data_IF_423093558362
#
_entry.id   IF_423093558362
#
_cell.length_a   1.000
_cell.length_b   1.000
_cell.length_c   1.000
_cell.angle_alpha   90.00
_cell.angle_beta   90.00
_cell.angle_gamma   90.00
#
_symmetry.space_group_name_H-M   'P 1'
#
loop_
_entity.id
_entity.type
_entity.pdbx_description
1 polymer ?
#
# COMPACT_ATOMS: atom_id res chain seq x y z
N UNK A 1 -27.50 -17.52 32.62
CA UNK A 1 -28.83 -18.53 32.62
C UNK A 1 -30.18 -17.84 32.22
N UNK A 2 -31.00 -18.11 30.75
CA UNK A 2 -30.94 -19.61 30.47
C UNK A 2 -30.93 -19.40 28.80
N UNK A 3 -30.30 -19.90 28.17
CA UNK A 3 -30.17 -20.72 26.74
C UNK A 3 -31.56 -20.64 25.88
N UNK A 4 -32.10 -20.07 25.24
CA UNK A 4 -32.96 -21.15 23.74
C UNK A 4 -32.59 -21.30 22.76
N UNK A 5 -32.50 -22.03 22.32
CA UNK A 5 -31.57 -22.71 20.99
C UNK A 5 -33.12 -23.61 20.71
N UNK A 6 -33.41 -23.50 19.55
CA UNK A 6 -33.81 -24.76 18.90
C UNK A 6 -33.62 -24.94 17.18
N UNK A 7 -33.57 -25.80 16.55
CA UNK A 7 -32.64 -26.21 15.39
C UNK A 7 -33.56 -26.37 13.87
N UNK A 8 -32.22 -27.17 13.25
CA UNK A 8 -32.61 -27.93 12.16
C UNK A 8 -33.36 -27.34 10.52
N UNK A 9 -32.17 -27.01 9.79
CA UNK A 9 -32.27 -27.44 8.56
C UNK A 9 -30.86 -28.02 8.19
N UNK A 10 -30.87 -29.72 7.63
CA UNK A 10 -29.37 -30.47 7.42
C UNK A 10 -29.78 -30.55 6.35
N UNK A 11 -28.67 -30.86 5.01
CA UNK A 11 -28.28 -31.95 3.87
C UNK A 11 -29.04 -30.68 2.63
N UNK A 12 -28.03 -30.86 1.34
CA UNK A 12 -26.98 -31.72 0.81
C UNK A 12 -26.58 -30.52 -0.62
N UNK A 13 -25.23 -30.80 -0.79
CA UNK A 13 -24.78 -31.19 -2.11
C UNK A 13 -22.86 -30.71 -1.86
N UNK A 14 -22.62 -31.83 -1.91
CA UNK A 14 -21.03 -31.88 -2.40
C UNK A 14 -20.85 -32.49 -3.80
N UNK A 15 -19.26 -32.24 -4.25
CA UNK A 15 -18.92 -32.81 -5.15
C UNK A 15 -18.58 -31.92 -6.92
N UNK A 16 -17.92 -31.28 -6.97
CA UNK A 16 -17.12 -31.71 -8.06
C UNK A 16 -15.74 -31.48 -7.81
N UNK A 17 -14.87 -32.30 -8.44
CA UNK A 17 -13.04 -31.78 -8.38
C UNK A 17 -13.03 -32.27 -9.71
N UNK A 18 -11.67 -31.70 -9.93
CA UNK A 18 -10.59 -32.34 -11.18
C UNK A 18 -11.57 -32.91 -11.95
N UNK A 19 -10.66 -31.65 -13.47
CA UNK A 19 -10.49 -32.71 -14.83
C UNK A 19 -9.28 -32.07 -15.56
N UNK A 20 -8.24 -32.90 -15.22
CA UNK A 20 -7.13 -32.86 -16.09
C UNK A 20 -6.87 -33.51 -17.60
N UNK A 21 -5.99 -32.87 -18.21
CA UNK A 21 -5.32 -33.28 -19.50
C UNK A 21 -4.60 -34.84 -20.14
N UNK A 22 -4.62 -35.47 -20.81
CA UNK A 22 -3.84 -36.55 -20.63
C UNK A 22 -2.30 -36.37 -21.61
N UNK A 23 -1.56 -37.08 -20.85
CA UNK A 23 -0.41 -37.40 -21.60
C UNK A 23 -0.82 -38.58 -22.11
N UNK A 24 -0.05 -38.63 -23.45
CA UNK A 24 0.01 -39.85 -24.34
C UNK A 24 1.29 -40.61 -24.46
N UNK A 25 2.04 -41.78 -23.79
CA UNK A 25 3.22 -41.91 -24.85
C UNK A 25 2.58 -43.17 -25.71
N UNK A 26 3.45 -43.06 -26.93
CA UNK A 26 3.19 -44.00 -28.06
C UNK A 26 4.90 -44.68 -28.27
N UNK A 27 4.20 -45.99 -27.55
CA UNK A 27 5.91 -46.84 -27.80
C UNK A 27 5.12 -48.00 -28.70
N UNK A 28 6.15 -48.00 -29.94
CA UNK A 28 5.78 -49.11 -30.93
C UNK A 28 7.56 -49.71 -30.84
N UNK A 29 7.70 -51.36 -31.10
CA UNK A 29 8.48 -52.00 -30.66
C UNK A 29 8.52 -52.89 -31.97
N UNK A 30 9.93 -53.53 -32.28
CA UNK A 30 10.42 -54.51 -32.87
C UNK A 30 10.42 -54.89 -34.32
N UNK A 31 11.44 -54.92 -34.88
CA UNK A 31 11.83 -55.91 -36.08
C UNK A 31 14.00 -55.95 -36.46
N UNK A 32 13.80 -57.20 -35.48
CA UNK A 32 15.23 -57.11 -36.06
C UNK A 32 14.91 -57.91 -37.47
N UNK A 33 16.44 -58.08 -38.38
CA UNK A 33 16.29 -58.91 -39.14
C UNK A 33 17.48 -58.60 -40.35
N UNK A 34 18.83 -59.27 -40.10
CA UNK A 34 19.82 -60.52 -40.90
C UNK A 34 20.29 -59.25 -41.97
N UNK A 35 21.90 -59.63 -41.45
CA UNK A 35 23.17 -60.24 -42.02
C UNK A 35 22.91 -60.59 -43.65
N UNK A 36 23.63 -59.68 -44.27
CA UNK A 36 24.28 -60.72 -46.00
C UNK A 36 25.55 -59.61 -45.77
N UNK A 37 26.40 -60.27 -46.62
CA UNK A 37 27.77 -60.53 -47.04
C UNK A 37 28.52 -60.22 -48.13
N UNK A 38 29.74 -59.47 -48.45
CA UNK A 38 30.44 -59.51 -49.43
C UNK A 38 30.66 -58.38 -50.83
N UNK A 39 31.43 -58.79 -51.52
CA UNK A 39 32.66 -58.31 -51.19
C UNK A 39 33.25 -56.90 -52.33
N UNK A 40 34.48 -56.33 -52.11
CA UNK A 40 35.50 -56.07 -53.23
C UNK A 40 35.34 -55.22 -54.09
N UNK A 41 36.64 -53.68 -54.29
CA UNK A 41 37.37 -53.31 -55.29
C UNK A 41 38.10 -51.92 -54.89
N UNK A 42 39.48 -52.18 -54.54
CA UNK A 42 40.64 -51.79 -55.01
C UNK A 42 40.64 -50.55 -55.72
N UNK A 43 40.90 -49.31 -55.04
CA UNK A 43 42.19 -48.49 -55.63
C UNK A 43 42.06 -47.53 -56.90
N UNK A 44 41.92 -46.23 -56.65
CA UNK A 44 42.41 -45.63 -57.55
C UNK A 44 43.59 -44.06 -57.24
N UNK A 45 44.45 -44.06 -57.17
CA UNK A 45 45.16 -42.53 -56.63
C UNK A 45 45.06 -41.48 -57.71
N UNK A 46 45.05 -40.33 -56.88
CA UNK A 46 45.71 -38.88 -57.78
C UNK A 46 45.74 -37.72 -56.53
N UNK A 47 46.61 -37.59 -55.72
CA UNK A 47 47.16 -36.04 -55.83
C UNK A 47 46.82 -35.06 -55.67
N UNK A 48 47.22 -34.20 -54.87
CA UNK A 48 47.58 -32.38 -54.72
C UNK A 48 46.57 -31.67 -54.24
N UNK A 49 46.91 -30.14 -53.28
CA UNK A 49 47.69 -30.23 -52.05
C UNK A 49 46.69 -29.40 -50.93
N UNK A 50 47.29 -29.40 -49.70
CA UNK A 50 46.95 -28.69 -48.47
C UNK A 50 46.37 -27.12 -48.98
N UNK A 51 45.54 -26.31 -48.87
CA UNK A 51 45.51 -25.19 -48.09
C UNK A 51 45.22 -24.88 -47.05
N UNK A 52 45.57 -24.00 -46.42
CA UNK A 52 45.77 -23.20 -44.67
C UNK A 52 44.24 -22.38 -44.62
N UNK A 53 43.59 -22.62 -44.15
CA UNK A 53 42.59 -21.58 -43.39
C UNK A 53 42.02 -22.59 -42.14
N UNK A 54 42.28 -22.06 -40.98
CA UNK A 54 41.30 -22.06 -40.06
C UNK A 54 42.16 -21.40 -38.94
N UNK A 55 41.52 -20.16 -38.81
CA UNK A 55 40.44 -19.35 -37.72
C UNK A 55 40.94 -19.11 -36.55
N UNK A 56 40.97 -18.42 -36.10
CA UNK A 56 41.25 -17.37 -35.74
C UNK A 56 40.09 -17.77 -34.03
N UNK A 57 40.70 -17.98 -32.88
CA UNK A 57 40.10 -18.36 -31.71
C UNK A 57 40.17 -16.61 -31.01
N UNK A 58 39.23 -16.23 -31.32
CA UNK A 58 39.05 -14.89 -30.57
C UNK A 58 38.47 -15.03 -29.49
N UNK A 59 37.89 -15.29 -28.23
CA UNK A 59 37.42 -15.33 -27.34
C UNK A 59 36.24 -14.23 -27.44
N UNK A 60 34.88 -14.82 -27.68
CA UNK A 60 34.11 -13.48 -27.21
C UNK A 60 33.46 -13.61 -26.06
N UNK A 61 34.24 -12.97 -25.23
CA UNK A 61 33.77 -12.69 -23.50
C UNK A 61 32.56 -11.84 -24.13
N UNK A 62 31.39 -12.91 -24.07
CA UNK A 62 29.73 -12.06 -23.52
C UNK A 62 29.67 -11.75 -22.47
N UNK A 63 29.66 -10.10 -22.16
CA UNK A 63 29.46 -9.39 -21.01
C UNK A 63 28.32 -9.42 -20.76
N UNK A 64 27.52 -10.47 -20.87
CA UNK A 64 26.41 -10.29 -19.76
C UNK A 64 26.04 -9.20 -18.89
N UNK A 65 25.33 -8.00 -19.45
CA UNK A 65 25.37 -6.84 -19.11
C UNK A 65 24.21 -7.06 -18.09
N UNK A 66 24.06 -7.46 -16.93
CA UNK A 66 23.02 -7.38 -16.07
C UNK A 66 22.55 -6.06 -15.45
N UNK A 67 21.47 -5.56 -16.03
CA UNK A 67 20.80 -4.56 -15.59
C UNK A 67 20.28 -4.40 -14.03
N UNK A 68 21.60 -3.79 -13.19
CA UNK A 68 21.34 -3.91 -12.06
C UNK A 68 19.95 -3.02 -11.32
N UNK A 69 19.05 -3.80 -11.04
CA UNK A 69 18.29 -2.82 -10.50
C UNK A 69 18.54 -1.52 -10.06
N UNK A 70 17.84 -0.50 -10.47
CA UNK A 70 18.33 1.23 -10.48
C UNK A 70 17.62 1.22 -9.47
N UNK A 71 18.95 1.30 -8.33
CA UNK A 71 19.14 1.34 -6.68
C UNK A 71 18.77 2.88 -6.89
N UNK A 72 17.58 3.55 -5.66
CA UNK A 72 17.75 4.87 -6.05
C UNK A 72 17.54 5.20 -4.24
N UNK A 73 17.83 6.17 -3.85
CA UNK A 73 17.26 6.55 -2.25
C UNK A 73 15.58 6.23 -2.10
N UNK A 74 15.68 6.17 -0.50
CA UNK A 74 14.25 5.60 -0.16
C UNK A 74 13.50 7.39 -0.28
N UNK A 75 12.00 7.40 -0.92
CA UNK A 75 11.51 8.68 -1.26
C UNK A 75 10.23 8.33 -0.04
N UNK A 76 9.95 9.54 0.31
CA UNK A 76 8.18 9.70 1.36
C UNK A 76 7.21 10.92 0.20
N UNK A 77 6.28 9.90 0.41
CA UNK A 77 5.02 10.80 -0.41
C UNK A 77 4.00 10.72 0.67
N UNK A 78 4.11 10.10 1.60
CA UNK A 78 2.88 10.10 2.79
C UNK A 78 2.92 9.63 4.13
N UNK A 79 2.74 10.21 5.37
CA UNK A 79 2.91 9.15 6.65
C UNK A 79 1.46 9.75 7.15
N UNK A 80 0.99 8.33 7.77
CA UNK A 80 -0.29 8.18 8.26
C UNK A 80 0.07 7.48 9.61
N UNK A 81 -0.46 7.91 10.73
CA UNK A 81 -0.77 8.93 11.18
C UNK A 81 0.03 9.96 11.17
N UNK A 82 0.25 11.86 10.60
CA UNK A 82 1.10 12.57 10.62
C UNK A 82 1.63 12.86 11.64
N UNK A 83 1.34 12.55 12.79
CA UNK A 83 1.42 13.54 14.13
C UNK A 83 0.82 12.30 15.43
N UNK A 84 1.46 12.28 16.52
CA UNK A 84 0.35 11.63 17.82
C UNK A 84 0.34 12.54 18.62
N UNK A 85 -0.05 12.00 19.68
CA UNK A 85 0.44 12.81 21.14
C UNK A 85 1.07 11.90 22.08
N UNK A 86 1.53 12.84 23.03
CA UNK A 86 1.96 12.62 24.41
C UNK A 86 1.06 12.09 25.26
N UNK A 87 1.29 11.05 25.95
CA UNK A 87 1.15 10.71 27.22
C UNK A 87 -0.51 10.06 26.64
N UNK A 88 -0.33 9.50 25.49
CA UNK A 88 -1.57 8.48 24.91
C UNK A 88 -1.46 6.73 25.42
N UNK A 89 -2.52 6.83 25.34
CA UNK A 89 -3.14 4.99 26.34
C UNK A 89 -2.76 3.84 25.16
N UNK A 90 -3.32 4.68 23.30
CA UNK A 90 -2.00 3.79 22.50
C UNK A 90 -1.23 3.85 22.00
N UNK A 91 -0.21 2.96 22.53
CA UNK A 91 0.98 3.09 22.28
C UNK A 91 1.93 1.16 22.08
N UNK A 92 2.64 0.52 21.31
CA UNK A 92 2.79 1.68 20.31
C UNK A 92 1.96 2.36 19.33
N UNK A 93 1.92 3.66 18.73
CA UNK A 93 1.56 3.93 17.18
C UNK A 93 2.07 3.09 16.21
N UNK A 94 1.38 2.45 15.23
CA UNK A 94 1.55 2.01 14.25
C UNK A 94 1.45 3.03 12.83
N UNK A 95 2.45 3.76 12.44
CA UNK A 95 2.69 4.30 11.31
C UNK A 95 3.01 3.33 10.30
N UNK A 96 1.57 3.89 9.00
CA UNK A 96 2.10 3.43 7.77
C UNK A 96 2.56 4.78 6.78
N UNK A 97 3.75 4.32 6.23
CA UNK A 97 4.58 5.43 5.63
C UNK A 97 4.35 4.93 3.97
N UNK A 98 4.11 6.11 3.41
CA UNK A 98 3.88 5.38 1.86
C UNK A 98 5.32 6.08 0.96
N UNK A 99 6.00 5.77 -0.19
CA UNK A 99 7.28 6.28 -1.35
C UNK A 99 7.03 5.24 -2.07
N UNK A 100 8.81 5.45 -2.32
CA UNK A 100 9.71 4.20 -2.78
C UNK A 100 10.99 3.81 -2.30
N UNK A 101 11.47 2.82 -2.59
CA UNK A 101 12.62 2.32 -2.61
C UNK A 101 12.74 1.98 -1.43
N UNK A 102 11.96 1.13 -0.59
CA UNK A 102 11.82 0.87 0.71
C UNK A 102 12.54 -0.80 1.15
N UNK A 103 12.53 -1.31 -0.44
CA UNK A 103 13.56 -2.64 0.13
C UNK A 103 14.53 -2.91 0.67
N UNK A 104 14.48 -3.63 1.65
CA UNK A 104 15.69 -3.58 3.17
C UNK A 104 15.96 -2.63 3.97
N UNK A 105 14.49 -1.63 3.72
CA UNK A 105 14.57 -0.71 4.49
C UNK A 105 14.82 -1.34 6.20
N UNK A 106 15.45 -0.13 7.28
CA UNK A 106 15.95 -0.19 8.43
C UNK A 106 15.08 1.18 9.03
N UNK A 107 14.38 1.25 9.76
CA UNK A 107 14.01 2.25 10.47
C UNK A 107 15.02 2.58 11.94
N UNK A 108 15.22 4.06 11.85
CA UNK A 108 15.46 4.05 13.42
C UNK A 108 15.07 5.62 13.60
N UNK A 109 15.44 5.82 15.17
CA UNK A 109 14.62 6.93 15.79
C UNK A 109 16.12 7.73 16.17
N UNK A 110 16.11 9.38 16.12
CA UNK A 110 17.03 10.51 16.73
C UNK A 110 16.96 10.49 17.84
N UNK A 111 15.79 10.65 18.47
CA UNK A 111 15.51 10.94 19.86
C UNK A 111 14.94 9.18 20.94
N UNK A 112 16.11 9.30 21.99
CA UNK A 112 15.52 8.52 22.68
C UNK A 112 15.31 7.95 23.37
N UNK A 113 13.20 8.93 23.43
CA UNK A 113 11.93 9.01 23.84
C UNK A 113 11.54 8.38 22.83
N UNK A 114 11.91 7.63 21.74
CA UNK A 114 10.86 7.08 20.80
C UNK A 114 11.63 6.25 20.24
N UNK A 115 11.31 4.58 20.04
CA UNK A 115 11.97 3.40 19.82
C UNK A 115 10.89 2.94 18.88
N UNK A 116 11.48 2.28 17.74
CA UNK A 116 10.54 1.51 16.77
C UNK A 116 11.35 0.66 16.49
N UNK A 117 9.86 -0.27 16.47
CA UNK A 117 10.33 -1.89 16.00
C UNK A 117 8.76 -2.35 15.15
N UNK A 118 8.70 -3.62 14.64
CA UNK A 118 8.11 -4.36 14.09
C UNK A 118 7.99 -3.82 11.91
N UNK A 119 9.42 -2.99 11.47
CA UNK A 119 9.24 -2.44 10.51
C UNK A 119 9.26 -3.63 9.55
N UNK A 120 7.92 -3.33 8.66
CA UNK A 120 7.75 -4.50 7.55
C UNK A 120 7.37 -3.37 6.45
N UNK A 121 7.73 -4.09 4.70
CA UNK A 121 8.02 -3.16 4.03
C UNK A 121 7.29 -4.63 2.83
N UNK A 122 6.59 -3.99 2.31
CA UNK A 122 5.18 -4.64 1.30
C UNK A 122 6.90 -5.30 -0.12
N UNK A 123 6.43 -6.31 -0.77
CA UNK A 123 6.99 -6.59 -1.66
C UNK A 123 7.50 -5.60 -2.77
N UNK A 124 6.93 -4.71 -3.55
CA UNK A 124 7.14 -3.38 -4.12
C UNK A 124 8.02 -2.51 -3.74
N UNK A 125 8.22 -2.54 -2.07
CA UNK A 125 8.82 -1.34 -1.63
C UNK A 125 8.46 -0.18 -1.65
N UNK A 126 7.39 -0.06 -1.67
CA UNK A 126 6.09 1.30 -1.95
C UNK A 126 5.29 1.55 -0.76
N UNK A 127 5.13 0.70 0.31
CA UNK A 127 4.71 0.83 1.96
C UNK A 127 5.96 0.47 2.67
N UNK A 128 5.53 1.35 3.83
CA UNK A 128 6.68 0.29 5.41
C UNK A 128 5.19 0.88 6.16
N UNK A 129 5.59 -0.33 6.91
CA UNK A 129 4.75 -0.42 8.59
C UNK A 129 5.64 0.01 9.11
N UNK A 130 6.09 0.72 10.43
CA UNK A 130 6.74 0.81 11.54
C UNK A 130 5.77 1.47 12.73
N UNK A 131 6.04 0.29 13.89
CA UNK A 131 5.14 0.59 15.46
C UNK A 131 6.71 1.46 15.92
N UNK A 132 5.73 2.86 16.60
CA UNK A 132 6.66 3.38 17.54
C UNK A 132 5.87 3.69 18.04
N UNK A 133 6.90 3.27 19.90
CA UNK A 133 6.79 3.32 21.07
C UNK A 133 7.20 4.76 21.38
N UNK A 134 6.51 5.29 22.06
CA UNK A 134 6.57 6.57 23.03
C UNK A 134 6.70 7.01 24.09
N UNK A 135 7.98 6.84 24.89
CA UNK A 135 8.34 7.38 26.76
C UNK A 135 7.59 8.09 27.03
N UNK A 136 6.90 7.75 28.57
CA UNK A 136 6.36 8.89 29.00
C UNK A 136 6.59 10.14 29.65
N UNK A 137 8.30 9.64 29.30
CA UNK A 137 9.64 11.14 29.84
C UNK A 137 8.91 12.31 28.37
N UNK A 138 8.80 11.71 27.29
CA UNK A 138 8.44 12.36 25.74
C UNK A 138 7.99 13.75 25.82
N UNK A 139 8.20 14.79 25.55
CA UNK A 139 7.43 16.26 25.63
C UNK A 139 6.58 16.70 24.26
N UNK A 140 5.99 17.46 23.88
CA UNK A 140 4.92 17.90 22.47
C UNK A 140 6.80 18.29 22.29
N UNK A 141 6.53 18.17 20.43
CA UNK A 141 7.58 18.54 19.41
C UNK A 141 7.98 17.18 18.47
N UNK A 142 9.02 17.82 17.62
CA UNK A 142 9.51 17.24 16.71
C UNK A 142 10.23 15.51 16.83
N UNK A 143 9.64 14.40 16.56
CA UNK A 143 10.75 13.03 16.84
C UNK A 143 10.66 12.32 15.59
N UNK A 144 11.53 13.10 14.44
CA UNK A 144 11.52 12.55 13.24
C UNK A 144 12.59 10.71 13.52
N UNK A 145 12.11 10.02 12.24
CA UNK A 145 12.55 8.80 12.33
C UNK A 145 13.53 8.91 10.80
N UNK A 146 14.81 7.76 11.06
CA UNK A 146 15.57 8.09 9.45
C UNK A 146 14.83 6.08 9.06
N UNK A 147 14.61 6.19 7.79
CA UNK A 147 14.56 5.29 7.00
C UNK A 147 16.06 5.24 6.21
N UNK A 148 16.58 4.24 6.52
CA UNK A 148 18.04 3.34 5.90
C UNK A 148 17.58 2.39 4.71
N UNK A 149 18.69 2.63 4.15
CA UNK A 149 18.82 1.55 3.27
C UNK A 149 20.25 1.43 2.33
N UNK A 150 20.53 0.31 2.01
CA UNK A 150 21.94 0.62 1.45
C UNK A 150 22.05 1.52 0.65
N UNK A 151 21.39 2.30 -0.25
CA UNK A 151 21.66 3.42 -1.20
C UNK A 151 21.20 4.40 -0.74
N UNK A 152 20.63 4.88 0.57
CA UNK A 152 21.03 5.87 1.02
C UNK A 152 19.62 6.24 2.46
N UNK A 153 19.58 7.59 2.92
CA UNK A 153 18.51 7.70 4.18
C UNK A 153 17.72 8.65 3.68
N UNK A 154 16.48 8.79 4.58
CA UNK A 154 15.65 9.73 4.29
C UNK A 154 14.87 9.80 5.74
N UNK A 155 14.15 11.26 6.17
CA UNK A 155 13.26 11.43 7.01
C UNK A 155 12.22 11.37 6.95
N UNK A 156 11.60 10.43 7.62
CA UNK A 156 10.01 10.47 8.40
C UNK A 156 10.13 11.66 9.23
N UNK A 157 8.99 12.65 8.61
CA UNK A 157 8.20 13.75 9.86
C UNK A 157 7.36 13.22 10.83
N UNK A 158 7.44 13.17 11.91
CA UNK A 158 6.83 12.94 13.05
C UNK A 158 6.71 13.69 14.08
N UNK A 159 5.66 14.54 14.60
CA UNK A 159 5.37 15.09 16.09
C UNK A 159 4.75 14.81 16.81
N UNK A 160 4.95 14.66 17.84
CA UNK A 160 4.22 14.89 19.21
C UNK A 160 3.34 15.95 19.62
N UNK A 161 2.08 16.23 19.40
CA UNK A 161 1.20 17.35 20.47
C UNK A 161 1.03 17.19 21.81
N UNK A 162 0.61 17.89 22.60
CA UNK A 162 0.36 18.32 23.44
C UNK A 162 -1.07 17.54 23.70
N UNK A 163 -0.79 16.70 25.23
CA UNK A 163 -2.16 16.12 25.45
C UNK A 163 -3.22 16.35 25.62
N UNK A 164 -4.31 16.07 25.10
CA UNK A 164 -5.72 16.56 25.45
C UNK A 164 -5.96 16.61 26.25
N UNK A 165 -6.68 17.56 26.90
CA UNK A 165 -7.62 17.22 28.33
C UNK A 165 -8.51 16.61 28.04
N UNK A 166 -8.25 15.35 29.02
CA UNK A 166 -9.45 15.03 28.84
C UNK A 166 -10.68 15.25 29.87
N UNK A 167 -10.72 16.27 30.96
CA UNK A 167 -12.12 16.31 31.21
C UNK A 167 -12.49 17.83 30.97
N UNK A 168 -12.04 18.40 29.96
CA UNK A 168 -12.35 19.43 29.51
C UNK A 168 -13.65 19.34 27.99
N UNK A 169 -12.57 18.26 27.09
CA UNK A 169 -13.19 18.34 25.88
C UNK A 169 -14.15 17.17 25.03
N UNK A 170 -14.59 15.91 26.83
CA UNK A 170 -14.93 14.96 25.86
C UNK A 170 -15.89 14.42 26.97
N UNK A 171 -17.24 14.76 27.17
CA UNK A 171 -18.38 14.26 27.67
C UNK A 171 -18.96 12.73 27.00
N UNK A 172 -18.99 13.21 25.56
CA UNK A 172 -19.36 12.32 24.57
C UNK A 172 -20.94 13.17 24.74
N UNK A 173 -21.97 12.02 24.13
CA UNK A 173 -23.42 12.55 23.33
C UNK A 173 -24.18 11.56 24.44
N UNK A 174 -25.23 12.19 24.98
CA UNK A 174 -26.00 11.70 25.95
C UNK A 174 -27.37 11.88 25.81
N UNK A 175 -28.53 11.04 25.96
CA UNK A 175 -30.05 11.33 25.71
C UNK A 175 -30.31 12.93 26.64
N UNK A 176 -29.47 13.55 26.79
CA UNK A 176 -30.16 15.45 26.71
C UNK A 176 -29.90 16.11 25.74
N UNK A 177 -29.12 15.50 25.08
CA UNK A 177 -29.00 16.09 24.00
C UNK A 177 -29.81 15.94 22.70
N UNK A 178 -29.75 17.20 21.88
CA UNK A 178 -30.67 17.65 20.54
C UNK A 178 -29.93 17.12 19.36
N UNK A 179 -29.32 16.06 18.54
CA UNK A 179 -28.76 16.47 17.22
C UNK A 179 -29.22 16.83 16.10
N UNK A 180 -28.40 17.53 15.32
CA UNK A 180 -29.15 17.99 14.05
C UNK A 180 -28.11 17.44 13.21
N UNK A 181 -28.12 17.00 12.08
CA UNK A 181 -28.15 16.29 10.64
C UNK A 181 -28.06 16.90 9.77
N UNK A 182 -26.72 17.56 9.49
CA UNK A 182 -26.32 18.33 8.48
C UNK A 182 -25.62 17.99 7.31
N UNK A 183 -26.16 18.36 5.79
CA UNK A 183 -25.08 17.51 4.75
C UNK A 183 -24.29 19.14 4.50
N UNK A 184 -23.12 19.08 4.67
CA UNK A 184 -22.10 20.09 4.45
C UNK A 184 -22.56 20.74 3.62
N UNK A 185 -22.41 20.42 2.37
CA UNK A 185 -22.82 21.33 0.71
C UNK A 185 -23.49 21.67 0.40
N UNK A 186 -24.81 21.26 1.38
CA UNK A 186 -26.00 21.47 1.24
C UNK A 186 -26.92 22.89 2.22
N UNK A 187 -25.83 22.95 3.34
CA UNK A 187 -26.55 23.74 4.23
C UNK A 187 -26.58 25.34 4.05
N UNK A 188 -24.89 25.67 4.01
CA UNK A 188 -24.84 27.51 3.66
C UNK A 188 -23.19 27.34 2.97
N UNK A 189 -23.27 28.29 2.11
CA UNK A 189 -21.60 28.62 1.65
C UNK A 189 -21.12 29.61 2.19
N UNK A 190 -20.06 29.70 2.88
CA UNK A 190 -19.67 30.84 3.38
C UNK A 190 -18.87 31.38 3.25
N UNK A 191 -17.61 31.18 2.15
CA UNK A 191 -16.60 30.76 1.66
C UNK A 191 -16.44 30.53 0.29
N UNK A 192 -17.60 31.05 -0.84
CA UNK A 192 -17.09 30.91 -2.12
C UNK A 192 -16.10 30.53 -3.39
N UNK A 193 -14.97 30.84 -2.60
CA UNK A 193 -13.33 30.68 -3.19
C UNK A 193 -13.16 29.31 -2.67
N UNK A 194 -13.58 28.53 -2.05
CA UNK A 194 -13.21 27.02 -1.90
C UNK A 194 -14.37 26.06 -2.63
N UNK A 195 -15.14 26.65 -3.62
CA UNK A 195 -16.19 25.83 -4.20
C UNK A 195 -15.65 25.18 -5.69
N UNK A 196 -14.36 25.64 -5.71
CA UNK A 196 -13.85 25.22 -7.17
C UNK A 196 -12.23 25.20 -7.06
N UNK A 197 -12.08 23.89 -6.15
CA UNK A 197 -10.22 23.58 -6.05
C UNK A 197 -9.80 23.25 -7.15
N UNK A 198 -8.59 23.42 -7.01
CA UNK A 198 -7.84 23.35 -8.37
C UNK A 198 -7.76 22.15 -9.31
N UNK A 199 -8.09 20.98 -8.25
CA UNK A 199 -8.01 19.49 -9.31
C UNK A 199 -9.50 19.25 -9.49
N UNK A 200 -10.08 19.70 -9.28
CA UNK A 200 -11.87 19.82 -9.50
C UNK A 200 -12.32 19.90 -11.20
N UNK A 201 -13.17 18.83 -11.25
CA UNK A 201 -13.34 19.65 -12.92
C UNK A 201 -14.08 20.44 -13.37
N UNK A 202 -14.25 21.30 -14.10
CA UNK A 202 -14.92 22.82 -14.61
C UNK A 202 -16.16 22.57 -14.01
N UNK A 203 -17.21 21.49 -14.08
CA UNK A 203 -18.42 21.17 -13.34
C UNK A 203 -18.95 20.50 -12.42
N UNK A 204 -17.54 20.39 -11.27
CA UNK A 204 -17.79 19.83 -10.21
C UNK A 204 -18.97 20.58 -9.00
N UNK A 205 -18.74 21.82 -9.24
CA UNK A 205 -19.98 22.95 -8.86
C UNK A 205 -20.77 23.32 -9.62
N UNK A 206 -22.22 22.71 -9.66
CA UNK A 206 -23.31 23.74 -10.23
C UNK A 206 -24.65 23.09 -9.45
N UNK A 207 -25.32 24.52 -8.92
CA UNK A 207 -26.38 24.59 -7.69
C UNK A 207 -27.81 24.09 -8.29
N UNK A 208 -27.30 24.05 -9.59
CA UNK A 208 -29.06 23.25 -10.54
C UNK A 208 -28.57 22.38 -11.01
N UNK A 209 -27.57 21.19 -10.61
CA UNK A 209 -27.63 19.69 -10.91
C UNK A 209 -27.55 19.21 -9.71
N UNK A 210 -28.38 18.50 -9.15
CA UNK A 210 -28.93 18.21 -8.00
C UNK A 210 -28.03 17.09 -7.30
N UNK A 211 -27.09 16.60 -8.01
CA UNK A 211 -25.42 16.07 -7.70
C UNK A 211 -24.58 16.40 -7.76
N UNK A 212 -24.54 17.90 -7.77
CA UNK A 212 -23.45 18.35 -8.56
C UNK A 212 -22.92 19.00 -6.75
N UNK A 213 -21.77 19.40 -6.11
CA UNK A 213 -21.56 20.26 -5.17
C UNK A 213 -22.16 21.64 -5.42
N UNK A 214 -22.70 22.20 -4.08
CA UNK A 214 -23.53 23.48 -3.81
C UNK A 214 -22.72 24.41 -3.10
N UNK A 215 -21.66 23.91 -2.84
CA UNK A 215 -20.73 25.10 -1.90
C UNK A 215 -20.66 25.01 -0.79
N UNK A 216 -21.96 24.34 -0.19
CA UNK A 216 -21.94 24.53 1.11
C UNK A 216 -20.14 24.36 2.09
N UNK A 217 -19.93 24.76 3.06
CA UNK A 217 -19.14 24.65 3.89
C UNK A 217 -18.82 24.77 5.45
N UNK A 218 -17.41 24.52 5.64
CA UNK A 218 -17.42 24.96 7.63
C UNK A 218 -17.64 26.22 7.71
N UNK A 219 -17.38 26.74 6.82
CA UNK A 219 -17.29 28.50 7.41
C UNK A 219 -18.92 28.84 7.40
N UNK A 220 -19.84 28.32 6.38
CA UNK A 220 -21.13 28.45 6.21
C UNK A 220 -22.07 28.04 7.74
N UNK A 221 -21.37 27.00 8.05
CA UNK A 221 -21.80 25.98 9.31
C UNK A 221 -21.74 26.90 11.17
N UNK A 222 -20.54 27.43 10.58
CA UNK A 222 -19.91 28.43 11.59
C UNK A 222 -20.42 30.05 11.64
N UNK A 223 -20.64 30.45 10.79
CA UNK A 223 -21.68 31.37 10.36
C UNK A 223 -22.85 31.58 11.16
N UNK A 224 -23.67 30.12 10.98
CA UNK A 224 -25.42 29.71 11.69
C UNK A 224 -25.03 29.45 12.85
N UNK A 225 -24.03 29.09 13.94
CA UNK A 225 -23.74 28.61 15.00
C UNK A 225 -24.69 29.27 15.89
N UNK A 226 -25.40 30.06 15.84
CA UNK A 226 -26.25 30.55 16.57
C UNK A 226 -27.53 30.49 16.29
N UNK A 227 -28.02 30.06 15.07
CA UNK A 227 -29.34 29.37 14.67
C UNK A 227 -29.46 28.04 15.15
N UNK A 228 -28.63 27.22 15.33
CA UNK A 228 -28.48 25.82 16.49
C UNK A 228 -29.12 25.83 17.77
N UNK A 229 -27.80 27.16 18.45
CA UNK A 229 -28.59 27.20 19.79
C UNK A 229 -29.71 27.98 20.09
N UNK A 230 -30.61 28.92 19.11
CA UNK A 230 -31.92 29.85 18.98
C UNK A 230 -32.59 27.97 18.67
N UNK A 231 -32.75 27.30 18.33
CA UNK A 231 -33.17 26.34 17.65
C UNK A 231 -32.89 24.93 19.00
N UNK A 232 -32.01 25.31 19.99
CA UNK A 232 -32.04 24.52 21.16
C UNK A 232 -31.22 22.92 20.67
N UNK A 233 -30.60 23.66 19.41
CA UNK A 233 -29.37 21.71 19.23
C UNK A 233 -28.26 22.44 20.03
N UNK A 234 -27.85 20.90 20.57
CA UNK A 234 -26.41 21.16 21.36
C UNK A 234 -25.46 19.76 20.60
N UNK A 235 -25.95 19.53 19.38
CA UNK A 235 -25.08 18.07 18.67
C UNK A 235 -24.96 18.55 17.21
N UNK A 236 -24.08 18.63 16.20
CA UNK A 236 -24.33 18.69 15.22
C UNK A 236 -23.66 17.47 14.39
N UNK A 237 -24.43 16.57 14.12
CA UNK A 237 -23.78 15.63 13.08
C UNK A 237 -23.86 15.73 11.42
N UNK A 238 -22.56 16.06 11.10
CA UNK A 238 -22.10 16.47 9.92
C UNK A 238 -22.18 14.69 8.85
N UNK A 239 -22.46 15.35 7.64
CA UNK A 239 -22.32 13.91 6.61
C UNK A 239 -20.71 14.45 6.25
N UNK A 240 -19.94 13.26 6.06
CA UNK A 240 -18.05 13.08 5.33
C UNK A 240 -18.12 13.82 4.19
#
# INVERSE_FOLDING_TARGET
MARVACPHLVRNFHALKSAGWPDTCGGSRIKNRLIETQPGLTNLESFIPRISCAFLSILFAATICLAEPKSAVPSITKVEPPSWWTNQRINPVRLLIRGANFNGARVRTERPQTVVDNVRVNNNGTYLFVDVRINLAARPGDYPLIIETAQGRTMVPFHLNSPLDGNKNFQGITSDDVVYLIMTDRFSDGDPSNNAPADSPPDANDRRNPRAYHGGDFRGIINHLQYFKDLGVTTLWLTP
#
